data_IF_970520734272
#
_entry.id   IF_970520734272
#
_cell.length_a   1.000
_cell.length_b   1.000
_cell.length_c   1.000
_cell.angle_alpha   90.00
_cell.angle_beta   90.00
_cell.angle_gamma   90.00
#
_symmetry.space_group_name_H-M   'P 1'
#
loop_
_entity.id
_entity.type
_entity.pdbx_description
1 polymer ?
#
# COMPACT_ATOMS: atom_id res chain seq x y z
N UNK A 1 -19.48 -9.84 38.52
CA UNK A 1 -19.03 -8.64 37.76
C UNK A 1 -17.90 -8.78 37.19
N UNK A 2 -18.07 -8.60 35.61
CA UNK A 2 -16.62 -8.95 34.36
C UNK A 2 -16.78 -7.71 34.07
N UNK A 3 -15.44 -6.93 34.31
CA UNK A 3 -15.01 -6.02 34.02
C UNK A 3 -14.56 -5.91 32.13
N UNK A 4 -15.18 -5.22 31.41
CA UNK A 4 -14.87 -5.05 29.95
C UNK A 4 -14.16 -4.27 29.87
N UNK A 5 -12.64 -4.63 29.86
CA UNK A 5 -11.84 -3.69 29.45
C UNK A 5 -12.20 -2.61 28.02
N UNK A 6 -12.55 -1.83 28.03
CA UNK A 6 -12.67 -0.17 27.79
C UNK A 6 -11.34 -0.14 26.77
N UNK A 7 -10.52 -0.51 26.14
CA UNK A 7 -9.54 -0.64 25.25
C UNK A 7 -9.50 0.11 24.35
N UNK A 8 -8.94 1.48 24.70
CA UNK A 8 -8.99 2.56 23.22
C UNK A 8 -8.04 2.07 22.31
N UNK A 9 -8.57 2.10 20.97
CA UNK A 9 -8.09 1.46 19.88
C UNK A 9 -6.90 1.86 19.89
N UNK A 10 -5.96 0.72 18.99
CA UNK A 10 -4.20 1.52 18.93
C UNK A 10 -4.10 2.66 18.03
N UNK A 11 -3.28 3.57 19.15
CA UNK A 11 -3.12 4.75 18.66
C UNK A 11 -2.61 4.37 16.93
N UNK A 12 -1.88 3.05 16.84
CA UNK A 12 -1.48 2.88 15.64
C UNK A 12 -2.05 1.96 15.15
N UNK A 13 -1.65 1.79 13.98
CA UNK A 13 -2.59 0.53 12.72
C UNK A 13 -1.45 -0.75 12.31
N UNK A 14 -0.03 -0.25 12.45
CA UNK A 14 1.05 -0.94 11.90
C UNK A 14 2.13 -0.25 13.03
N UNK A 15 3.01 -1.41 13.51
CA UNK A 15 4.39 -1.17 13.88
C UNK A 15 5.39 -2.10 13.43
N UNK A 16 6.40 -1.84 13.22
CA UNK A 16 7.63 -2.53 13.15
C UNK A 16 8.69 -2.20 13.36
N UNK A 17 9.16 -3.37 14.11
CA UNK A 17 10.63 -3.38 14.97
C UNK A 17 11.35 -4.60 14.13
N UNK A 18 12.61 -3.68 13.83
CA UNK A 18 13.85 -4.28 13.46
C UNK A 18 13.85 -5.74 12.55
N UNK A 19 13.15 -5.28 11.49
CA UNK A 19 12.37 -6.10 10.39
C UNK A 19 13.33 -6.40 9.64
N UNK A 20 14.07 -7.63 9.71
CA UNK A 20 15.44 -7.52 8.44
C UNK A 20 14.56 -9.07 7.57
N UNK A 21 15.22 -9.12 6.48
CA UNK A 21 15.49 -9.87 5.49
C UNK A 21 16.21 -10.34 4.49
N UNK A 22 16.51 -11.45 4.19
CA UNK A 22 17.96 -11.90 2.69
C UNK A 22 16.96 -12.61 1.99
N UNK A 23 17.89 -12.62 1.13
CA UNK A 23 17.31 -13.60 -0.36
C UNK A 23 18.78 -14.08 -0.88
N UNK A 24 18.84 -15.25 -0.75
CA UNK A 24 20.48 -15.70 -1.53
C UNK A 24 21.56 -14.99 -0.87
N UNK A 25 21.45 -14.97 0.25
CA UNK A 25 22.59 -14.08 0.85
C UNK A 25 22.77 -12.94 0.98
N UNK A 26 21.88 -11.83 0.16
CA UNK A 26 21.55 -10.79 -0.27
C UNK A 26 20.26 -9.76 0.68
N UNK A 27 21.40 -9.11 1.33
CA UNK A 27 20.21 -8.51 2.41
C UNK A 27 19.07 -7.38 1.99
N UNK A 28 18.52 -7.35 2.34
CA UNK A 28 17.01 -6.68 1.60
C UNK A 28 17.26 -5.58 2.44
N UNK A 29 16.20 -6.02 3.77
CA UNK A 29 15.63 -5.19 4.75
C UNK A 29 16.59 -5.62 5.51
N UNK A 30 17.15 -4.56 6.47
CA UNK A 30 18.31 -4.98 7.48
C UNK A 30 17.98 -3.60 8.66
N UNK A 31 16.81 -4.34 9.24
CA UNK A 31 16.63 -3.83 10.72
C UNK A 31 15.90 -2.72 10.42
N UNK A 32 14.62 -2.75 9.65
CA UNK A 32 13.84 -1.78 9.06
C UNK A 32 12.75 -1.22 10.65
N UNK A 33 12.65 -0.24 10.70
CA UNK A 33 11.53 0.47 12.29
C UNK A 33 10.53 1.18 11.28
N UNK A 34 9.19 1.44 10.96
CA UNK A 34 8.14 1.77 10.62
C UNK A 34 7.00 2.02 11.84
N UNK A 35 6.08 3.23 11.84
CA UNK A 35 5.05 2.88 12.76
C UNK A 35 4.23 4.30 12.08
N UNK A 36 3.28 3.44 11.54
CA UNK A 36 1.93 3.68 10.67
C UNK A 36 1.00 4.02 11.66
N UNK A 37 0.46 5.30 11.80
CA UNK A 37 -0.67 5.98 12.80
C UNK A 37 -1.81 5.70 11.63
N UNK A 38 -2.81 5.29 12.78
CA UNK A 38 -4.45 4.71 12.28
C UNK A 38 -4.83 6.35 11.77
N UNK A 39 -5.77 6.22 10.28
CA UNK A 39 -6.17 6.95 9.59
C UNK A 39 -5.39 7.91 9.54
N UNK A 40 -4.03 7.53 8.84
CA UNK A 40 -3.44 8.70 7.91
C UNK A 40 -2.85 7.47 6.74
N UNK A 41 -2.21 8.42 6.34
CA UNK A 41 -1.89 7.69 4.92
C UNK A 41 -0.12 8.32 5.03
N UNK A 42 0.57 7.30 5.34
CA UNK A 42 2.02 7.16 5.50
C UNK A 42 2.65 6.36 3.72
N UNK A 43 3.31 7.55 3.18
CA UNK A 43 3.89 7.41 2.09
C UNK A 43 5.54 6.76 2.12
N UNK A 44 5.64 5.47 1.15
CA UNK A 44 7.01 5.31 1.52
C UNK A 44 7.87 5.64 0.18
N UNK A 45 8.97 5.81 0.26
CA UNK A 45 9.58 6.45 -1.06
C UNK A 45 10.75 6.28 -1.03
N UNK A 46 11.95 6.13 -2.29
CA UNK A 46 13.17 5.99 -1.90
C UNK A 46 13.29 5.41 -3.59
N UNK A 47 14.69 5.06 -3.71
CA UNK A 47 15.04 4.20 -5.32
C UNK A 47 14.87 3.00 -5.29
N UNK A 48 14.79 2.69 -7.00
CA UNK A 48 14.43 1.61 -7.15
C UNK A 48 15.20 0.52 -6.90
N UNK A 49 15.39 -0.66 -6.06
CA UNK A 49 15.68 -2.15 -5.26
C UNK A 49 16.02 -2.23 -4.17
N UNK A 50 15.59 -0.74 -3.31
CA UNK A 50 15.96 -0.40 -2.21
C UNK A 50 15.10 -0.95 -1.09
N UNK A 51 14.21 -1.81 -1.89
CA UNK A 51 13.57 -2.92 -0.82
C UNK A 51 12.09 -2.36 -0.53
N UNK A 52 11.35 -1.69 -1.23
CA UNK A 52 9.73 -1.12 -0.61
C UNK A 52 8.78 -1.94 -1.08
N UNK A 53 9.46 -2.60 -2.48
CA UNK A 53 7.71 -3.69 -2.51
C UNK A 53 8.24 -4.77 -1.68
N UNK A 54 9.19 -5.24 -1.42
CA UNK A 54 9.82 -6.38 -0.29
C UNK A 54 9.23 -5.89 0.78
N UNK A 55 9.31 -4.97 1.10
CA UNK A 55 8.96 -4.48 2.76
C UNK A 55 6.88 -4.50 2.90
N UNK A 56 6.60 -3.84 1.44
CA UNK A 56 5.10 -3.99 1.43
C UNK A 56 4.62 -5.69 1.77
N UNK A 57 5.44 -6.39 0.94
CA UNK A 57 5.04 -8.15 1.22
C UNK A 57 4.94 -8.86 2.36
N UNK A 58 6.07 -8.31 3.40
CA UNK A 58 5.82 -7.98 4.81
C UNK A 58 4.79 -7.96 5.67
N UNK A 59 4.35 -6.66 4.95
CA UNK A 59 3.34 -5.61 5.67
C UNK A 59 1.59 -6.26 5.28
N UNK A 60 1.70 -6.86 4.49
CA UNK A 60 0.68 -7.75 4.27
C UNK A 60 0.77 -9.15 4.14
N UNK A 61 1.41 -9.59 4.94
CA UNK A 61 2.38 -10.87 5.24
C UNK A 61 1.95 -12.14 4.35
N UNK A 62 2.33 -11.30 3.48
CA UNK A 62 3.09 -12.52 1.83
C UNK A 62 3.78 -13.03 2.25
N UNK A 63 5.25 -12.24 2.89
CA UNK A 63 6.69 -12.70 3.18
C UNK A 63 6.31 -12.61 5.17
N UNK A 64 7.54 -13.56 5.18
CA UNK A 64 7.74 -13.24 6.98
C UNK A 64 9.48 -13.26 7.14
N UNK A 65 9.89 -11.82 8.07
CA UNK A 65 11.04 -11.36 8.14
C UNK A 65 11.53 -12.95 8.63
N UNK A 66 13.21 -12.42 8.76
CA UNK A 66 13.76 -13.62 9.42
C UNK A 66 14.39 -13.00 10.18
N UNK A 67 14.05 -11.69 10.68
CA UNK A 67 14.58 -11.21 12.27
C UNK A 67 13.28 -9.89 13.01
N UNK A 68 12.30 -9.75 13.44
CA UNK A 68 12.16 -8.65 14.14
C UNK A 68 10.69 -8.65 14.10
N UNK A 69 9.88 -7.70 14.92
CA UNK A 69 8.12 -7.99 14.54
C UNK A 69 7.47 -6.84 13.84
N UNK A 70 6.55 -7.97 13.62
CA UNK A 70 5.25 -6.72 12.91
C UNK A 70 4.10 -6.89 14.04
N UNK A 71 3.77 -5.88 14.30
CA UNK A 71 2.33 -5.39 15.11
C UNK A 71 1.31 -4.99 13.96
N UNK A 72 -0.03 -5.53 14.13
CA UNK A 72 -1.19 -4.96 13.52
C UNK A 72 -2.18 -4.96 14.23
N UNK A 73 -2.63 -3.66 14.71
CA UNK A 73 -3.70 -3.29 15.59
C UNK A 73 -3.58 -3.75 16.90
N UNK A 74 -1.87 -3.64 17.66
CA UNK A 74 -1.57 -4.11 18.20
C UNK A 74 -1.39 -5.76 18.49
N UNK A 75 -1.64 -6.61 17.85
CA UNK A 75 -0.97 -8.02 17.20
C UNK A 75 0.14 -8.45 16.57
N UNK A 76 0.90 -8.89 17.31
CA UNK A 76 2.34 -9.62 16.93
C UNK A 76 2.07 -10.37 15.92
N UNK A 77 2.00 -10.31 14.24
CA UNK A 77 1.44 -11.31 13.44
C UNK A 77 2.75 -11.72 12.95
N UNK A 78 4.13 -11.60 13.53
CA UNK A 78 5.20 -12.52 12.53
C UNK A 78 5.24 -13.88 13.08
N UNK A 79 4.62 -13.71 14.16
CA UNK A 79 4.06 -15.68 14.24
C UNK A 79 3.10 -16.42 14.12
N UNK A 80 2.05 -15.77 13.59
CA UNK A 80 0.55 -16.06 13.32
C UNK A 80 0.50 -17.42 12.18
N UNK A 81 -0.27 -18.51 12.31
CA UNK A 81 -0.31 -19.12 11.37
C UNK A 81 -1.65 -19.28 10.88
N UNK A 82 -1.82 -19.77 9.18
CA UNK A 82 -3.04 -20.71 8.92
C UNK A 82 -4.51 -19.64 9.24
N UNK A 83 -5.46 -20.06 10.12
CA UNK A 83 -6.57 -19.11 10.65
C UNK A 83 -6.65 -17.77 11.04
N UNK A 84 -5.74 -17.70 11.66
CA UNK A 84 -5.18 -16.39 12.55
C UNK A 84 -4.66 -15.06 11.59
N UNK A 85 -3.80 -16.13 10.80
CA UNK A 85 -3.25 -14.91 9.31
C UNK A 85 -3.98 -14.58 8.30
N UNK A 86 -4.77 -15.39 7.91
CA UNK A 86 -6.06 -15.65 7.19
C UNK A 86 -6.72 -14.32 7.85
N UNK A 87 -7.41 -14.28 8.91
CA UNK A 87 -8.49 -12.82 9.64
C UNK A 87 -7.42 -11.91 9.54
N UNK A 88 -6.47 -11.93 10.28
CA UNK A 88 -5.38 -10.42 9.83
C UNK A 88 -5.13 -9.94 8.19
N UNK A 89 -5.63 -10.83 7.28
CA UNK A 89 -5.15 -10.64 6.08
C UNK A 89 -6.49 -9.86 5.60
N UNK A 90 -7.21 -10.30 6.13
CA UNK A 90 -9.11 -9.46 5.66
C UNK A 90 -8.95 -8.42 6.25
N UNK A 91 -8.11 -7.24 6.36
CA UNK A 91 -8.27 -6.43 7.26
C UNK A 91 -7.21 -5.76 6.10
N UNK A 92 -6.87 -6.00 4.84
CA UNK A 92 -6.10 -5.46 4.10
C UNK A 92 -7.00 -5.02 2.43
N UNK A 93 -6.71 -4.12 2.20
CA UNK A 93 -6.93 -4.27 0.67
C UNK A 93 -5.88 -4.02 -0.13
N UNK A 94 -5.52 -4.27 -1.28
CA UNK A 94 -3.82 -4.11 -1.89
C UNK A 94 -4.50 -3.86 -3.27
N UNK A 95 -3.62 -2.48 -3.83
CA UNK A 95 -3.51 -2.13 -5.33
C UNK A 95 -2.09 -2.64 -5.71
N UNK A 96 -1.85 -3.50 -6.91
CA UNK A 96 -0.42 -3.65 -6.91
C UNK A 96 -0.02 -3.00 -8.05
N UNK A 97 1.02 -2.69 -8.36
CA UNK A 97 1.73 -2.13 -9.15
C UNK A 97 1.02 -2.13 -10.49
N UNK A 98 0.99 -3.23 -11.20
CA UNK A 98 0.01 -3.65 -12.44
C UNK A 98 -1.35 -3.21 -12.72
N UNK A 99 -2.31 -3.32 -11.35
CA UNK A 99 -3.63 -3.45 -11.35
C UNK A 99 -3.93 -4.37 -10.79
N UNK A 100 -3.36 -5.45 -11.82
CA UNK A 100 -3.34 -7.28 -11.52
C UNK A 100 -5.15 -7.11 -11.61
N UNK A 101 -5.76 -6.51 -12.71
CA UNK A 101 -7.65 -7.29 -13.19
C UNK A 101 -7.13 -8.54 -13.74
N UNK A 102 -8.36 -8.80 -13.98
CA UNK A 102 -8.62 -10.10 -14.47
C UNK A 102 -8.81 -9.79 -16.31
N UNK A 103 -8.16 -9.69 -17.40
CA UNK A 103 -8.43 -9.12 -18.37
C UNK A 103 -9.56 -10.17 -18.93
N UNK A 104 -9.91 -11.26 -18.61
CA UNK A 104 -11.10 -12.06 -18.86
C UNK A 104 -12.27 -11.80 -18.05
N UNK A 105 -12.67 -10.79 -17.21
CA UNK A 105 -13.74 -10.54 -16.50
C UNK A 105 -14.16 -9.10 -16.89
N UNK A 106 -15.12 -8.85 -16.75
CA UNK A 106 -15.82 -7.28 -16.71
C UNK A 106 -15.31 -6.36 -15.67
N UNK A 107 -15.34 -5.39 -15.24
CA UNK A 107 -15.24 -4.24 -14.16
C UNK A 107 -15.95 -4.83 -13.42
N UNK A 108 -17.37 -4.91 -13.19
CA UNK A 108 -18.34 -5.46 -12.13
C UNK A 108 -17.67 -6.85 -11.70
N UNK A 109 -16.99 -7.74 -12.51
CA UNK A 109 -16.78 -8.91 -11.76
C UNK A 109 -15.42 -9.26 -11.41
N UNK A 110 -14.42 -8.03 -11.93
CA UNK A 110 -13.22 -7.70 -10.97
C UNK A 110 -13.60 -7.26 -9.72
N UNK A 111 -14.47 -6.39 -9.66
CA UNK A 111 -14.48 -5.83 -8.07
C UNK A 111 -15.74 -6.78 -7.20
N UNK A 112 -16.35 -7.31 -8.14
CA UNK A 112 -17.36 -8.10 -7.16
C UNK A 112 -16.39 -9.65 -6.71
N UNK A 113 -15.45 -9.97 -7.32
CA UNK A 113 -14.28 -11.54 -6.92
C UNK A 113 -14.29 -11.74 -5.56
N UNK A 114 -13.13 -10.43 -4.53
CA UNK A 114 -12.85 -10.32 -3.46
C UNK A 114 -14.36 -10.76 -2.55
N UNK A 115 -15.49 -10.19 -2.79
CA UNK A 115 -16.80 -10.63 -2.13
C UNK A 115 -17.41 -12.24 -2.15
N UNK A 116 -17.39 -12.73 -3.90
CA UNK A 116 -18.07 -13.71 -3.89
C UNK A 116 -16.97 -14.98 -3.44
N UNK A 117 -15.37 -14.67 -3.44
CA UNK A 117 -15.01 -15.78 -3.33
C UNK A 117 -14.71 -15.66 -1.58
N UNK A 118 -14.67 -14.60 -0.65
CA UNK A 118 -14.29 -14.31 0.81
C UNK A 118 -15.09 -14.37 1.56
N UNK A 119 -16.45 -14.26 1.33
CA UNK A 119 -17.75 -13.80 1.66
C UNK A 119 -18.36 -14.80 1.70
N UNK A 120 -19.94 -14.60 2.28
CA UNK A 120 -21.14 -15.02 2.41
C UNK A 120 -22.26 -14.22 2.34
N UNK A 121 -22.07 -12.90 1.77
CA UNK A 121 -23.27 -12.58 1.32
C UNK A 121 -24.12 -12.51 0.09
N UNK A 122 -24.96 -12.38 0.58
CA UNK A 122 -26.26 -12.42 -0.62
C UNK A 122 -25.91 -11.85 -1.90
N UNK A 123 -26.75 -12.74 -3.16
CA UNK A 123 -26.18 -11.88 -4.27
C UNK A 123 -26.42 -10.25 -4.39
N UNK A 124 -27.48 -9.68 -3.52
CA UNK A 124 -28.25 -8.43 -3.79
C UNK A 124 -27.31 -7.52 -3.15
N UNK A 125 -26.89 -8.11 -2.11
CA UNK A 125 -25.73 -7.31 -1.53
C UNK A 125 -24.01 -7.24 -1.98
N UNK A 126 -24.13 -8.46 -2.62
CA UNK A 126 -22.46 -7.89 -3.42
C UNK A 126 -23.14 -7.17 -4.52
N UNK A 127 -24.00 -6.66 -4.90
CA UNK A 127 -24.19 -5.72 -5.87
C UNK A 127 -24.34 -4.73 -5.64
N UNK A 128 -25.18 -4.40 -4.44
CA UNK A 128 -25.04 -3.21 -3.92
C UNK A 128 -23.59 -2.35 -3.44
N UNK A 129 -22.84 -3.15 -2.79
CA UNK A 129 -21.09 -3.13 -2.57
C UNK A 129 -20.52 -2.46 -3.89
N UNK A 130 -20.86 -3.64 -4.94
CA UNK A 130 -19.90 -3.31 -6.11
C UNK A 130 -20.41 -1.79 -7.08
N UNK A 131 -21.94 -1.68 -7.17
CA UNK A 131 -22.09 -0.23 -7.24
C UNK A 131 -21.61 0.72 -6.35
N UNK A 132 -21.85 0.66 -5.22
CA UNK A 132 -21.15 1.27 -4.58
C UNK A 132 -20.01 2.05 -4.45
N UNK A 133 -19.25 1.09 -4.54
CA UNK A 133 -17.52 1.13 -4.47
C UNK A 133 -16.90 1.55 -6.32
N UNK A 134 -17.65 1.36 -6.80
CA UNK A 134 -17.48 1.65 -8.62
C UNK A 134 -17.79 3.06 -8.61
N UNK A 135 -18.95 3.80 -7.91
CA UNK A 135 -19.29 5.25 -7.67
C UNK A 135 -18.57 5.91 -6.62
N UNK A 136 -18.19 5.60 -5.74
CA UNK A 136 -16.87 6.12 -5.23
C UNK A 136 -15.97 6.63 -5.66
N UNK A 137 -15.31 5.50 -6.65
CA UNK A 137 -13.76 5.53 -7.71
C UNK A 137 -13.96 5.97 -8.80
N UNK A 138 -15.57 6.90 -9.09
CA UNK A 138 -16.27 7.45 -10.26
C UNK A 138 -15.72 6.69 -11.67
N UNK A 139 -16.38 5.41 -11.48
CA UNK A 139 -16.96 4.54 -12.50
C UNK A 139 -18.17 4.09 -12.38
N UNK A 140 -19.32 4.65 -12.02
CA UNK A 140 -19.84 4.34 -12.15
C UNK A 140 -21.09 4.15 -13.95
N UNK A 141 -22.00 3.20 -14.25
CA UNK A 141 -22.15 3.06 -15.26
C UNK A 141 -21.15 2.02 -15.71
N UNK A 142 -20.32 2.25 -15.60
CA UNK A 142 -18.70 1.05 -16.48
C UNK A 142 -18.50 -0.72 -15.93
N UNK A 143 -19.69 -0.96 -15.07
CA UNK A 143 -19.44 -2.31 -15.14
C UNK A 143 -19.86 -3.17 -15.76
N UNK A 144 -19.83 -3.15 -17.11
CA UNK A 144 -20.10 -3.92 -18.23
C UNK A 144 -19.10 -4.03 -18.79
N UNK A 145 -18.15 -3.20 -18.58
CA UNK A 145 -16.89 -2.92 -19.96
C UNK A 145 -15.58 -3.80 -19.22
N UNK A 146 -14.92 -4.46 -19.74
CA UNK A 146 -13.41 -4.97 -19.72
C UNK A 146 -12.32 -4.44 -19.69
N UNK A 147 -11.49 -4.70 -18.80
CA UNK A 147 -9.99 -3.96 -18.91
C UNK A 147 -10.27 -3.34 -19.92
N UNK A 148 -10.22 -4.13 -21.25
CA UNK A 148 -8.97 -3.65 -22.89
C UNK A 148 -9.83 -2.47 -23.27
N UNK A 149 -11.01 -2.31 -22.73
CA UNK A 149 -11.96 -1.43 -23.21
C UNK A 149 -11.99 0.00 -22.18
N UNK A 150 -10.89 0.20 -21.04
CA UNK A 150 -10.42 1.34 -20.54
C UNK A 150 -9.56 1.82 -20.55
N UNK A 151 -9.06 3.04 -20.47
CA UNK A 151 -7.71 3.99 -20.36
C UNK A 151 -7.34 3.18 -19.16
N UNK A 152 -5.95 3.80 -18.99
CA UNK A 152 -4.73 3.16 -17.55
C UNK A 152 -5.54 3.73 -16.77
N UNK A 153 -6.21 4.83 -16.33
CA UNK A 153 -6.30 5.77 -14.92
C UNK A 153 -7.50 4.80 -15.11
N UNK A 154 -9.17 4.52 -15.90
CA UNK A 154 -10.07 4.31 -15.33
C UNK A 154 -9.29 2.44 -14.89
N UNK A 155 -8.46 1.76 -15.41
CA UNK A 155 -7.87 0.29 -15.08
C UNK A 155 -7.57 0.38 -13.44
N UNK A 156 -6.89 1.88 -12.87
CA UNK A 156 -6.21 1.85 -11.59
C UNK A 156 -7.17 1.93 -10.85
N UNK A 157 -8.46 3.19 -10.58
CA UNK A 157 -9.56 2.96 -10.57
C UNK A 157 -10.30 1.91 -9.80
N UNK A 158 -10.23 1.18 -11.15
CA UNK A 158 -10.99 -0.59 -11.14
C UNK A 158 -10.45 -1.54 -10.36
N UNK A 159 -9.12 -1.28 -10.16
CA UNK A 159 -8.18 -1.85 -9.14
C UNK A 159 -8.09 -1.69 -7.37
N UNK A 160 -8.44 0.28 -7.85
CA UNK A 160 -8.36 0.63 -6.22
C UNK A 160 -10.14 -0.03 -6.23
N UNK A 161 -11.05 0.25 -6.71
CA UNK A 161 -12.50 -0.44 -6.23
C UNK A 161 -12.66 -1.94 -5.65
N UNK A 162 -11.81 -2.75 -6.62
CA UNK A 162 -11.67 -4.32 -6.07
C UNK A 162 -10.69 -4.15 -4.51
N UNK A 163 -9.79 -3.38 -3.99
CA UNK A 163 -9.27 -3.11 -3.24
C UNK A 163 -9.93 -2.88 -2.28
N UNK A 164 -11.49 -2.12 -2.32
CA UNK A 164 -11.97 -1.31 -1.09
C UNK A 164 -13.46 -2.05 -0.94
N UNK A 165 -13.92 -3.05 -1.93
CA UNK A 165 -15.34 -3.64 -1.84
C UNK A 165 -15.26 -4.26 -0.46
N UNK A 166 -14.59 -4.61 0.03
CA UNK A 166 -14.39 -5.62 1.41
C UNK A 166 -14.03 -4.00 3.01
N UNK A 167 -14.68 -3.36 2.36
CA UNK A 167 -14.20 -2.29 3.38
C UNK A 167 -12.76 -2.59 4.23
N UNK A 168 -11.87 -2.15 3.74
CA UNK A 168 -10.75 -3.01 4.49
C UNK A 168 -10.37 -1.78 5.79
N UNK A 169 -9.69 -2.16 6.51
CA UNK A 169 -8.77 -1.03 7.58
C UNK A 169 -7.74 -0.94 7.18
N UNK A 170 -6.70 -1.02 6.20
CA UNK A 170 -5.91 -1.25 5.78
C UNK A 170 -5.35 -0.42 4.57
N UNK A 171 -5.46 -0.03 4.25
CA UNK A 171 -5.16 0.16 1.96
C UNK A 171 -3.45 0.13 1.88
N UNK A 172 -2.87 -1.09 1.13
CA UNK A 172 -1.87 -0.80 0.76
C UNK A 172 -1.91 -0.55 -0.80
N UNK A 173 -1.35 0.68 -1.42
CA UNK A 173 -0.89 1.14 -2.63
C UNK A 173 0.65 0.88 -3.06
N UNK A 174 0.73 -0.18 -3.99
CA UNK A 174 2.12 -0.26 -4.78
C UNK A 174 2.06 0.16 -6.12
N UNK A 175 2.93 1.66 -6.37
CA UNK A 175 2.85 2.42 -7.21
C UNK A 175 1.66 2.35 -8.13
N UNK A 176 0.78 2.88 -7.44
CA UNK A 176 -0.96 3.36 -7.72
C UNK A 176 -0.49 4.36 -9.36
N UNK A 177 0.12 4.61 -9.76
CA UNK A 177 0.38 6.12 -10.52
C UNK A 177 0.96 5.49 -11.68
N UNK A 178 2.06 4.79 -11.81
CA UNK A 178 2.72 3.97 -12.70
C UNK A 178 2.24 4.12 -13.57
N UNK A 179 3.00 4.60 -15.32
CA UNK A 179 2.31 4.36 -16.18
C UNK A 179 1.62 5.31 -16.82
N UNK A 180 0.78 6.24 -15.72
CA UNK A 180 0.19 7.58 -16.12
C UNK A 180 0.65 8.47 -16.06
N UNK A 181 0.06 9.78 -17.13
CA UNK A 181 0.56 11.01 -17.48
C UNK A 181 -0.09 11.87 -16.08
N UNK A 182 1.05 13.02 -16.01
CA UNK A 182 1.16 13.83 -14.81
C UNK A 182 -0.61 13.98 -14.30
N UNK A 183 -1.20 14.59 -15.18
CA UNK A 183 -2.57 15.05 -14.80
C UNK A 183 -3.27 13.75 -14.28
N UNK A 184 -3.07 12.65 -15.12
CA UNK A 184 -3.95 11.32 -14.14
C UNK A 184 -3.44 10.78 -13.17
N UNK A 185 -1.88 11.46 -12.88
CA UNK A 185 -1.13 10.86 -11.56
C UNK A 185 -2.02 11.73 -10.28
N UNK A 186 -2.25 13.43 -10.58
CA UNK A 186 -2.91 14.23 -9.85
C UNK A 186 -4.08 13.70 -9.37
N UNK A 187 -4.81 13.02 -10.28
CA UNK A 187 -6.39 12.76 -10.22
C UNK A 187 -6.55 11.53 -9.21
N UNK A 188 -5.80 10.33 -9.75
CA UNK A 188 -5.41 9.19 -9.03
C UNK A 188 -4.71 9.46 -7.62
N UNK A 189 -3.99 10.14 -7.19
CA UNK A 189 -3.64 10.83 -6.17
C UNK A 189 -4.71 11.52 -4.88
N UNK A 190 -5.38 12.33 -5.54
CA UNK A 190 -6.74 13.20 -5.21
C UNK A 190 -7.96 11.88 -5.00
N UNK A 191 -7.96 11.08 -6.02
CA UNK A 191 -9.04 9.65 -5.76
C UNK A 191 -8.46 8.65 -4.18
N UNK A 192 -7.33 8.79 -3.88
CA UNK A 192 -6.89 7.73 -2.76
C UNK A 192 -6.66 8.62 -1.41
N UNK A 193 -6.47 10.08 -1.29
CA UNK A 193 -6.82 10.97 -0.12
C UNK A 193 -8.19 11.25 -0.19
N UNK A 194 -9.37 11.02 -1.18
CA UNK A 194 -10.72 11.12 -0.64
C UNK A 194 -11.29 9.78 -0.04
N UNK A 195 -10.56 8.45 -0.90
CA UNK A 195 -11.41 7.35 -0.50
C UNK A 195 -10.83 7.10 1.35
N UNK A 196 -9.53 7.43 1.35
CA UNK A 196 -8.93 7.23 2.97
C UNK A 196 -9.25 8.10 3.77
N UNK A 197 -10.01 9.28 3.38
CA UNK A 197 -10.97 10.14 4.39
C UNK A 197 -12.81 9.90 4.36
N UNK A 198 -13.52 9.40 3.56
CA UNK A 198 -14.55 8.82 3.01
C UNK A 198 -14.75 7.37 3.76
N UNK A 199 -13.70 6.54 3.62
CA UNK A 199 -13.72 5.29 4.65
C UNK A 199 -12.90 5.54 5.54
N UNK A 200 -12.36 6.06 6.32
CA UNK A 200 -11.63 6.60 7.55
C UNK A 200 -10.71 4.96 7.55
N UNK A 201 -9.84 4.78 6.36
CA UNK A 201 -8.88 4.20 5.96
C UNK A 201 -7.64 4.64 6.59
N UNK A 202 -7.02 3.69 7.36
CA UNK A 202 -5.30 3.77 7.30
C UNK A 202 -4.62 3.55 6.12
N UNK A 203 -3.80 4.42 5.23
CA UNK A 203 -2.99 3.64 3.81
C UNK A 203 -1.66 3.95 3.58
N UNK A 204 -0.83 2.38 3.22
CA UNK A 204 0.59 3.30 2.93
C UNK A 204 0.40 2.73 1.59
N UNK A 205 1.21 4.08 1.34
CA UNK A 205 1.41 4.43 -0.69
C UNK A 205 2.80 4.38 -0.73
N UNK A 206 3.23 3.27 -1.59
CA UNK A 206 4.84 2.85 -2.04
C UNK A 206 4.68 4.17 -3.27
N UNK A 207 5.78 4.66 -3.31
CA UNK A 207 5.90 6.01 -4.64
C UNK A 207 7.25 6.36 -4.91
N UNK A 208 6.83 6.10 -6.09
CA UNK A 208 8.53 7.35 -6.37
C UNK A 208 8.31 8.34 -7.42
N UNK A 209 6.94 8.87 -7.34
CA UNK A 209 6.57 10.15 -8.18
C UNK A 209 6.72 11.11 -6.99
N UNK A 210 7.72 11.61 -6.80
CA UNK A 210 8.14 12.35 -5.98
C UNK A 210 8.58 14.03 -6.64
N UNK A 211 7.67 15.09 -5.64
CA UNK A 211 7.53 15.42 -4.69
C UNK A 211 6.01 15.46 -4.83
N UNK A 212 5.43 14.93 -6.01
CA UNK A 212 3.66 14.40 -6.21
C UNK A 212 2.89 13.94 -5.22
N UNK A 213 3.43 12.84 -4.73
CA UNK A 213 2.96 12.07 -3.95
C UNK A 213 2.80 12.61 -2.16
N UNK A 214 3.39 13.30 -2.17
CA UNK A 214 3.53 14.02 -0.64
C UNK A 214 2.27 15.27 -0.54
N UNK A 215 1.58 15.86 -1.77
CA UNK A 215 0.20 16.11 -1.83
C UNK A 215 -1.29 15.34 -0.82
N UNK A 216 -0.85 14.27 -0.68
CA UNK A 216 -1.61 13.03 -0.17
C UNK A 216 -1.43 12.56 1.20
N UNK A 217 0.11 12.68 1.03
CA UNK A 217 0.62 12.31 2.64
C UNK A 217 0.71 13.30 3.58
N UNK A 218 0.26 12.21 4.72
CA UNK A 218 0.29 12.50 6.47
C UNK A 218 2.05 12.46 6.76
N UNK A 219 2.34 11.35 6.34
CA UNK A 219 3.83 11.33 6.84
C UNK A 219 4.58 10.39 6.03
N UNK A 220 5.63 10.79 5.67
CA UNK A 220 6.88 10.41 4.80
C UNK A 220 7.88 9.62 5.22
N UNK A 221 8.40 7.94 4.48
CA UNK A 221 9.69 7.22 5.27
C UNK A 221 10.24 7.30 4.03
N UNK A 222 11.21 7.81 4.22
CA UNK A 222 12.42 7.18 3.00
C UNK A 222 12.79 5.91 3.00
N UNK A 223 13.43 5.10 2.41
CA UNK A 223 13.82 3.85 2.48
C UNK A 223 14.72 3.67 1.13
N UNK A 224 16.11 3.59 2.05
CA UNK A 224 17.34 3.27 1.60
C UNK A 224 18.54 2.45 2.06
N UNK A 225 18.88 1.70 1.22
CA UNK A 225 19.49 0.68 1.81
C UNK A 225 19.02 -0.75 2.62
N UNK A 226 17.87 -0.79 2.08
CA UNK A 226 16.79 -1.78 2.70
C UNK A 226 16.73 -1.26 4.55
N UNK A 227 16.59 0.06 5.08
CA UNK A 227 16.33 0.63 6.28
C UNK A 227 15.25 1.89 5.57
N UNK A 228 14.82 2.57 6.35
CA UNK A 228 13.83 3.62 6.82
C UNK A 228 15.17 4.76 7.40
N UNK A 229 15.65 5.38 6.66
CA UNK A 229 16.80 6.56 7.14
C UNK A 229 16.09 7.76 7.48
N UNK A 230 14.63 8.20 7.30
CA UNK A 230 14.13 9.48 7.56
C UNK A 230 12.48 9.00 7.62
N UNK A 231 12.04 9.33 8.54
CA UNK A 231 10.76 9.29 9.02
C UNK A 231 9.89 10.27 9.41
N UNK A 232 9.26 10.98 9.14
CA UNK A 232 8.72 12.34 10.20
C UNK A 232 7.12 12.76 9.35
N UNK A 233 6.58 13.58 9.07
CA UNK A 233 5.53 14.63 8.43
C UNK A 233 6.39 15.17 7.05
N UNK A 234 5.63 15.18 6.35
CA UNK A 234 6.09 16.14 4.73
C UNK A 234 7.13 16.66 5.18
N UNK A 235 6.66 17.92 6.19
CA UNK A 235 7.76 18.99 6.53
C UNK A 235 9.24 18.97 6.80
N UNK A 236 8.75 17.96 8.28
CA UNK A 236 9.76 16.73 8.69
C UNK A 236 10.89 16.42 7.69
N UNK A 237 10.60 16.16 6.90
CA UNK A 237 11.42 15.09 5.76
C UNK A 237 11.91 16.08 4.79
N UNK A 238 10.92 17.13 3.99
CA UNK A 238 11.74 17.89 3.71
C UNK A 238 12.89 18.67 4.02
N UNK A 239 12.24 19.15 5.78
CA UNK A 239 13.48 19.86 5.65
C UNK A 239 15.11 19.46 6.41
N UNK A 240 14.80 18.09 5.93
CA UNK A 240 16.28 17.33 6.50
C UNK A 240 17.38 17.42 5.76
N UNK A 241 18.70 17.94 6.42
CA UNK A 241 19.23 17.97 5.72
C UNK A 241 20.25 16.14 4.73
N UNK A 242 19.48 15.37 5.62
CA UNK A 242 19.93 13.81 4.53
C UNK A 242 20.38 14.30 3.41
N UNK A 243 21.64 13.77 3.22
CA UNK A 243 22.00 13.75 1.44
C UNK A 243 21.53 12.99 0.47
N UNK A 244 21.30 11.91 0.68
CA UNK A 244 20.44 10.88 -0.11
C UNK A 244 19.24 11.13 -0.29
N UNK A 245 18.73 11.42 0.34
CA UNK A 245 17.31 12.06 0.87
C UNK A 245 17.28 13.37 -0.39
N UNK A 246 17.54 14.16 -0.73
CA UNK A 246 18.25 15.29 -0.97
C UNK A 246 18.72 14.77 -3.01
N UNK A 247 19.76 13.91 -2.83
CA UNK A 247 20.07 13.30 -4.46
C UNK A 247 18.61 12.57 -4.59
N UNK A 248 17.80 11.86 -3.95
CA UNK A 248 16.71 10.90 -4.42
C UNK A 248 15.36 12.37 -5.33
N UNK A 249 15.57 13.22 -4.54
CA UNK A 249 14.65 14.45 -4.58
C UNK A 249 15.09 14.88 -5.94
N UNK A 250 16.37 14.83 -5.98
CA UNK A 250 16.87 15.84 -7.52
C UNK A 250 16.89 14.52 -8.79
N UNK A 251 16.35 13.36 -8.57
CA UNK A 251 16.57 12.65 -9.44
C UNK A 251 17.56 12.24 -10.03
N UNK A 252 19.02 12.37 -8.89
CA UNK A 252 20.10 11.60 -9.18
C UNK A 252 20.47 10.37 -8.46
N UNK A 253 21.07 9.18 -9.56
CA UNK A 253 21.40 8.16 -8.86
C UNK A 253 22.20 8.18 -7.18
N UNK A 254 22.42 7.88 -6.32
CA UNK A 254 23.43 7.79 -5.15
C UNK A 254 24.68 7.10 -6.48
N UNK A 255 25.57 7.29 -5.85
CA UNK A 255 27.19 7.01 -6.29
C UNK A 255 27.07 5.42 -6.38
N UNK A 256 26.33 4.53 -5.27
CA UNK A 256 26.63 2.96 -5.26
C UNK A 256 25.29 2.39 -5.97
N UNK A 257 24.49 3.22 -6.66
CA UNK A 257 23.69 2.63 -7.77
C UNK A 257 23.85 2.32 -8.98
N UNK A 258 25.62 2.95 -9.22
CA UNK A 258 26.00 2.33 -10.83
C UNK A 258 26.70 1.66 -10.55
N UNK A 259 27.69 1.06 -9.40
CA UNK A 259 28.02 -0.24 -9.20
C UNK A 259 27.41 -1.59 -9.27
N UNK A 260 26.12 -1.15 -9.16
CA UNK A 260 25.59 -2.51 -8.32
C UNK A 260 24.76 -3.29 -10.40
N UNK A 261 24.77 -2.08 -11.31
CA UNK A 261 24.27 -2.48 -12.55
C UNK A 261 25.69 -3.19 -13.28
N UNK A 262 26.41 -2.83 -13.16
CA UNK A 262 27.99 -3.35 -13.64
C UNK A 262 28.52 -4.76 -13.85
N UNK A 263 27.45 -5.60 -13.60
CA UNK A 263 28.60 -7.07 -14.12
C UNK A 263 27.20 -8.24 -14.49
N UNK A 264 27.45 -8.11 -15.72
CA UNK A 264 27.32 -9.47 -16.30
C UNK A 264 27.48 -9.12 -17.88
N UNK A 265 28.30 -9.61 -18.70
CA UNK A 265 28.61 -9.96 -19.96
C UNK A 265 29.18 -11.42 -19.71
#
# INVERSE_FOLDING_TARGET
MSSEGNGKPAANAIEVHGVRRSFDHQQVLDGVDLIVPRGTITTIVGPSGCGKTVFLKHLNLLLRPDAGTIMIDGTDVTRLRSRALNTVREKFGMLFQAGALFDSMSVYDNVAFPLVEKTSLAPNEIDERVHQTLRAVGLDGMGRKFPSEMSGGMQKRAALARALVKQPRILMLDEPTTGLDPTRTGSIHHLVRKTQQDFGLTAIVVSHDVPEVFSISDRVAFMHHGKMQLVGTVDEVMASKDEDFKRFLAGRASGDDLETNGVSS
#
